data_IF_444317897853
#
_entry.id   IF_444317897853
#
_cell.length_a   1.000
_cell.length_b   1.000
_cell.length_c   1.000
_cell.angle_alpha   90.00
_cell.angle_beta   90.00
_cell.angle_gamma   90.00
#
_symmetry.space_group_name_H-M   'P 1'
#
loop_
_entity.id
_entity.type
_entity.pdbx_description
1 polymer ?
#
# COMPACT_ATOMS: atom_id res chain seq x y z
N UNK A 1 24.37 0.52 16.76
CA UNK A 1 25.25 1.33 16.29
C UNK A 1 24.43 2.05 14.95
N UNK A 2 23.59 1.35 13.78
CA UNK A 2 23.11 2.02 12.91
C UNK A 2 22.27 3.09 13.08
N UNK A 3 20.98 2.30 14.44
CA UNK A 3 19.92 3.31 14.89
C UNK A 3 20.32 4.35 14.97
N UNK A 4 21.68 4.70 15.67
CA UNK A 4 22.07 6.43 16.28
C UNK A 4 22.30 7.54 15.03
N UNK A 5 22.88 6.42 14.11
CA UNK A 5 23.40 7.29 12.97
C UNK A 5 22.24 7.74 12.02
N UNK A 6 21.03 7.11 11.96
CA UNK A 6 20.15 7.41 11.51
C UNK A 6 19.09 8.46 11.76
N UNK A 7 19.21 8.42 13.00
CA UNK A 7 19.05 9.51 13.59
C UNK A 7 19.16 11.16 13.19
N UNK A 8 20.74 10.97 13.22
CA UNK A 8 21.32 12.11 12.64
C UNK A 8 21.27 12.36 10.89
N UNK A 9 20.94 11.25 10.05
CA UNK A 9 20.12 11.71 8.75
C UNK A 9 19.29 11.05 8.32
N UNK A 10 18.13 11.04 8.34
CA UNK A 10 16.93 10.32 8.06
C UNK A 10 17.14 9.72 6.46
N UNK A 11 17.45 10.55 5.77
CA UNK A 11 17.74 10.08 4.15
C UNK A 11 18.70 8.86 4.13
N UNK A 12 19.78 8.99 5.14
CA UNK A 12 20.40 7.57 5.06
C UNK A 12 19.66 5.87 5.36
N UNK A 13 18.30 6.02 6.16
CA UNK A 13 17.28 5.11 6.41
C UNK A 13 16.26 4.84 5.30
N UNK A 14 16.20 5.82 4.35
CA UNK A 14 15.71 5.53 2.96
C UNK A 14 16.69 5.34 2.09
N UNK A 15 17.64 5.57 2.34
CA UNK A 15 18.63 4.53 0.90
C UNK A 15 18.90 3.61 1.30
N UNK A 16 18.98 3.34 2.28
CA UNK A 16 19.04 2.08 2.97
C UNK A 16 17.85 0.48 2.47
N UNK A 17 16.63 1.44 2.92
CA UNK A 17 15.33 0.75 2.18
C UNK A 17 15.88 0.56 0.44
N UNK A 18 16.21 1.54 0.03
CA UNK A 18 15.83 1.60 -1.68
C UNK A 18 17.15 0.31 -1.74
N UNK A 19 18.53 0.33 -1.28
CA UNK A 19 19.26 -0.61 -1.44
C UNK A 19 18.73 -1.85 -1.01
N UNK A 20 17.89 -2.28 0.22
CA UNK A 20 17.27 -3.41 0.53
C UNK A 20 16.55 -3.93 -0.46
N UNK A 21 15.65 -3.64 -1.12
CA UNK A 21 14.92 -3.43 -2.69
C UNK A 21 15.01 -3.78 -3.63
N UNK A 22 16.65 -2.78 -4.19
CA UNK A 22 17.49 -3.18 -4.96
C UNK A 22 18.06 -4.52 -5.06
N UNK A 23 18.43 -5.18 -4.25
CA UNK A 23 19.23 -6.61 -3.77
C UNK A 23 18.06 -7.45 -3.82
N UNK A 24 16.91 -7.38 -3.86
CA UNK A 24 15.94 -8.08 -3.97
C UNK A 24 15.25 -8.45 -5.40
N UNK A 25 16.11 -7.24 -6.49
CA UNK A 25 15.51 -7.38 -7.55
C UNK A 25 14.48 -6.33 -7.95
N UNK A 26 14.25 -5.58 -6.87
CA UNK A 26 12.80 -4.36 -7.44
C UNK A 26 13.84 -3.49 -8.73
N UNK A 27 12.94 -3.51 -9.49
CA UNK A 27 13.06 -2.34 -10.55
C UNK A 27 13.44 -0.68 -9.94
N UNK A 28 14.07 0.37 -10.15
CA UNK A 28 13.88 1.50 -9.89
C UNK A 28 13.02 2.20 -9.61
N UNK A 29 12.05 2.29 -10.51
CA UNK A 29 10.40 2.70 -10.90
C UNK A 29 9.50 1.60 -9.78
N UNK A 30 9.69 0.71 -9.45
CA UNK A 30 8.72 -0.44 -8.48
C UNK A 30 9.11 0.28 -7.27
N UNK A 31 10.34 0.81 -6.80
CA UNK A 31 10.85 1.36 -5.69
C UNK A 31 10.66 2.62 -5.34
N UNK A 32 10.56 3.56 -6.71
CA UNK A 32 10.21 4.90 -6.00
C UNK A 32 8.28 4.69 -5.99
N UNK A 33 7.93 4.36 -6.64
CA UNK A 33 6.29 3.57 -6.54
C UNK A 33 6.30 3.40 -4.64
N UNK A 34 7.01 2.34 -4.35
CA UNK A 34 6.66 1.98 -3.33
C UNK A 34 6.48 2.92 -1.98
N UNK A 35 7.85 3.65 -2.06
CA UNK A 35 8.07 4.66 -1.20
C UNK A 35 7.19 5.61 -1.34
N UNK A 36 6.88 6.08 -2.74
CA UNK A 36 5.67 7.42 -2.66
C UNK A 36 4.38 6.66 -1.98
N UNK A 37 4.01 5.41 -1.94
CA UNK A 37 2.64 4.81 -1.31
C UNK A 37 2.82 4.69 0.06
N UNK A 38 4.59 4.99 0.91
CA UNK A 38 4.68 4.52 2.43
C UNK A 38 4.39 6.05 2.56
N UNK A 39 4.82 6.76 2.22
CA UNK A 39 4.58 8.73 2.66
C UNK A 39 2.96 9.10 2.62
N UNK A 40 2.08 9.02 1.63
CA UNK A 40 0.65 8.16 1.51
C UNK A 40 0.08 7.85 2.83
N UNK A 41 0.70 6.47 2.71
CA UNK A 41 0.30 5.36 4.20
C UNK A 41 0.39 6.20 4.95
N UNK A 42 2.01 6.74 5.58
CA UNK A 42 2.52 7.61 6.84
C UNK A 42 1.03 9.01 7.36
N UNK A 43 0.83 9.92 6.25
CA UNK A 43 0.11 10.36 6.40
C UNK A 43 -1.34 10.50 6.60
N UNK A 44 -1.79 9.42 5.90
CA UNK A 44 -3.51 8.65 6.62
C UNK A 44 -3.17 8.21 7.77
N UNK A 45 -2.48 7.09 8.49
CA UNK A 45 -2.10 6.72 9.74
C UNK A 45 -1.94 7.87 10.67
N UNK A 46 -1.53 9.24 10.54
CA UNK A 46 -1.07 9.99 11.28
C UNK A 46 -2.21 11.11 11.45
N UNK A 47 -3.10 11.26 10.91
CA UNK A 47 -4.02 11.76 10.57
C UNK A 47 -4.88 11.07 11.65
N UNK A 48 -5.45 9.78 11.26
CA UNK A 48 -6.08 9.08 12.25
C UNK A 48 -5.47 8.50 13.92
N UNK A 49 -4.01 9.12 13.88
CA UNK A 49 -3.72 8.73 15.20
C UNK A 49 -4.11 10.22 16.17
N UNK A 50 -4.48 11.31 15.33
CA UNK A 50 -4.59 12.44 16.14
C UNK A 50 -6.26 12.56 15.99
N UNK A 51 -7.32 11.41 15.60
CA UNK A 51 -8.03 11.44 15.13
C UNK A 51 -9.12 10.59 15.95
N UNK A 52 -8.40 10.27 17.03
CA UNK A 52 -8.77 9.14 18.31
C UNK A 52 -8.89 7.48 17.71
N UNK A 53 -8.10 7.46 16.68
CA UNK A 53 -7.41 5.89 16.39
C UNK A 53 -6.20 5.72 16.68
N UNK A 54 -6.36 4.96 17.75
CA UNK A 54 -5.08 4.42 18.59
C UNK A 54 -4.70 3.02 18.59
N UNK A 55 -5.65 2.11 18.13
CA UNK A 55 -5.64 0.68 18.67
C UNK A 55 -5.12 0.12 16.74
N UNK A 56 -4.33 -1.09 17.04
CA UNK A 56 -3.69 -1.75 15.82
C UNK A 56 -4.45 -2.62 15.11
N UNK A 57 -5.77 -2.89 15.58
CA UNK A 57 -6.89 -3.69 14.86
C UNK A 57 -7.62 -2.72 14.49
N UNK A 58 -7.92 -1.02 15.27
CA UNK A 58 -8.67 -0.45 14.13
C UNK A 58 -7.52 0.15 12.67
N UNK A 59 -6.57 0.15 13.12
CA UNK A 59 -5.82 0.03 11.88
C UNK A 59 -5.49 -0.82 10.76
N UNK A 60 -6.03 -1.97 11.06
CA UNK A 60 -5.98 -3.06 10.12
C UNK A 60 -7.52 -3.02 9.90
N UNK A 61 -8.62 -2.76 10.71
CA UNK A 61 -9.57 -2.78 10.22
C UNK A 61 -9.83 -1.59 9.03
N UNK A 62 -9.86 -0.09 8.99
CA UNK A 62 -9.63 0.67 8.45
C UNK A 62 -8.98 0.78 6.92
N UNK A 63 -7.69 0.33 7.09
CA UNK A 63 -6.84 -0.35 6.05
C UNK A 63 -7.66 -1.15 5.05
N UNK A 64 -8.40 -2.50 5.97
CA UNK A 64 -8.84 -3.70 5.01
C UNK A 64 -10.28 -2.84 4.28
N UNK A 65 -11.00 -1.85 5.16
CA UNK A 65 -12.09 -1.30 4.43
C UNK A 65 -11.37 -0.61 3.14
N UNK A 66 -10.71 0.16 3.33
CA UNK A 66 -10.08 0.91 1.99
C UNK A 66 -9.84 0.30 0.74
N UNK A 67 -9.01 -0.76 1.38
CA UNK A 67 -8.40 -1.72 0.33
C UNK A 67 -9.45 -2.76 -0.28
N UNK A 68 -10.68 -2.98 0.50
CA UNK A 68 -12.04 -3.44 -0.05
C UNK A 68 -12.40 -2.99 -1.36
N UNK A 69 -13.41 -1.31 -0.59
CA UNK A 69 -13.61 -0.80 -1.26
C UNK A 69 -13.11 -0.12 -2.88
N UNK A 70 -11.60 -0.39 -2.72
CA UNK A 70 -11.14 -0.02 -4.43
C UNK A 70 -10.93 -1.07 -5.06
N UNK A 71 -10.24 -2.28 -4.39
CA UNK A 71 -10.12 -3.57 -4.94
C UNK A 71 -11.32 -4.44 -5.42
N UNK A 72 -12.26 -4.67 -4.46
CA UNK A 72 -13.41 -5.81 -4.01
C UNK A 72 -12.44 -6.74 -3.36
N UNK A 73 -11.52 -6.87 -3.08
CA UNK A 73 -11.41 -8.45 -2.25
C UNK A 73 -10.74 -7.97 -0.97
N UNK A 74 -10.63 -8.38 0.35
CA UNK A 74 -9.98 -7.71 1.39
C UNK A 74 -8.61 -8.43 1.18
N UNK A 75 -7.77 -7.73 2.20
CA UNK A 75 -6.60 -7.59 2.02
C UNK A 75 -6.12 -9.38 2.10
N UNK A 76 -6.57 -9.54 2.91
CA UNK A 76 -6.58 -11.72 3.34
C UNK A 76 -6.87 -12.15 1.72
N UNK A 77 -7.88 -12.37 1.14
CA UNK A 77 -8.08 -12.85 0.01
C UNK A 77 -7.27 -12.18 -0.79
N UNK A 78 -6.84 -10.74 -1.27
CA UNK A 78 -5.80 -10.15 -2.19
C UNK A 78 -4.59 -11.13 -2.15
N UNK A 79 -3.62 -11.49 -0.50
CA UNK A 79 -2.90 -12.21 -0.42
C UNK A 79 -2.98 -13.46 -0.88
N UNK A 80 -3.80 -14.05 -0.76
CA UNK A 80 -4.06 -15.98 -0.72
C UNK A 80 -3.94 -15.73 -2.66
N UNK A 81 -4.95 -14.71 -3.15
CA UNK A 81 -4.71 -14.17 -4.78
C UNK A 81 -3.21 -14.84 -5.04
N UNK A 82 -2.32 -14.06 -4.76
CA UNK A 82 -1.01 -13.92 -4.91
C UNK A 82 -0.26 -15.19 -4.20
N UNK A 83 -0.83 -16.18 -3.48
CA UNK A 83 0.11 -17.29 -2.70
C UNK A 83 1.00 -16.53 -1.18
N UNK A 84 0.60 -15.57 -0.98
CA UNK A 84 1.27 -14.97 -0.06
C UNK A 84 0.70 -15.49 1.23
N UNK A 85 1.49 -15.48 2.18
CA UNK A 85 1.54 -16.32 3.95
C UNK A 85 1.34 -15.59 4.86
N UNK A 86 2.59 -15.06 5.02
CA UNK A 86 3.06 -13.90 5.99
C UNK A 86 3.68 -12.19 5.63
N UNK A 87 3.68 -12.35 3.99
CA UNK A 87 4.41 -11.61 3.44
C UNK A 87 3.51 -10.13 3.22
N UNK A 88 4.34 -9.00 3.25
CA UNK A 88 3.58 -7.65 2.65
C UNK A 88 2.98 -7.96 1.54
N UNK A 89 1.46 -7.65 1.97
CA UNK A 89 1.13 -7.75 -0.07
C UNK A 89 1.16 -6.64 -0.47
N UNK A 90 1.89 -5.55 -0.43
CA UNK A 90 1.98 -4.41 -1.26
C UNK A 90 3.74 -4.72 -1.59
N UNK A 91 4.35 -5.46 -1.30
CA UNK A 91 5.37 -6.10 -1.66
C UNK A 91 4.99 -6.69 -3.04
N UNK A 92 3.54 -7.22 -2.96
CA UNK A 92 3.98 -8.38 -4.43
C UNK A 92 3.09 -7.61 -5.35
N UNK A 93 2.75 -6.32 -5.16
CA UNK A 93 1.31 -5.96 -5.98
C UNK A 93 2.06 -4.57 -7.51
N UNK A 94 1.59 -5.50 -7.94
CA UNK A 94 1.76 -4.32 -9.84
C UNK A 94 1.69 -3.09 -8.99
N UNK A 95 2.50 -2.09 -10.73
CA UNK A 95 2.72 -0.74 -10.55
C UNK A 95 1.02 -0.32 -10.54
N UNK A 96 0.03 -1.10 -11.05
CA UNK A 96 -1.26 -0.39 -11.30
C UNK A 96 -1.95 -0.75 -9.48
N UNK A 97 -1.98 -1.45 -9.19
CA UNK A 97 -2.38 -2.25 -7.26
C UNK A 97 -2.02 -1.24 -6.11
N UNK A 98 -0.48 -0.70 -7.01
CA UNK A 98 0.32 0.21 -5.96
C UNK A 98 -0.75 1.69 -6.11
N UNK A 99 -0.76 1.83 -7.23
CA UNK A 99 -1.07 3.53 -7.68
C UNK A 99 -2.60 3.51 -7.16
N UNK A 100 -3.48 2.42 -7.62
CA UNK A 100 -4.37 2.86 -6.89
C UNK A 100 -4.88 2.55 -5.74
N UNK A 101 -3.50 1.86 -4.71
CA UNK A 101 -3.86 1.85 -3.20
C UNK A 101 -3.74 3.16 -2.63
N UNK A 102 -2.50 4.03 -3.35
CA UNK A 102 -2.17 5.10 -3.01
C UNK A 102 -3.31 6.36 -3.28
N UNK A 103 -4.06 6.11 -4.49
CA UNK A 103 -5.20 6.94 -4.64
C UNK A 103 -6.22 6.89 -3.60
N UNK A 104 -6.59 5.51 -3.39
CA UNK A 104 -7.76 5.20 -2.32
C UNK A 104 -7.36 5.78 -1.00
N UNK A 105 -6.01 6.00 -0.75
CA UNK A 105 -5.43 6.16 1.01
C UNK A 105 -5.48 7.58 1.05
N UNK A 106 -5.22 8.39 -0.16
CA UNK A 106 -5.07 9.85 -0.33
C UNK A 106 -6.86 10.35 -0.52
N UNK A 107 -7.33 9.64 -1.01
CA UNK A 107 -8.71 10.54 -1.39
C UNK A 107 -9.40 9.88 0.40
N UNK A 108 -9.26 8.95 1.07
CA UNK A 108 -9.59 8.60 1.63
C UNK A 108 -8.77 9.68 2.77
N UNK A 109 -7.80 10.21 3.23
CA UNK A 109 -7.18 10.95 4.25
C UNK A 109 -8.23 12.46 3.72
N UNK A 110 -7.92 13.01 2.41
CA UNK A 110 -8.61 14.18 2.28
C UNK A 110 -9.91 14.09 2.59
N UNK A 111 -10.57 13.29 2.21
CA UNK A 111 -12.50 13.09 2.51
C UNK A 111 -12.75 13.07 4.14
N UNK A 112 -11.37 12.62 4.77
CA UNK A 112 -11.36 12.64 6.36
C UNK A 112 -11.01 14.27 6.75
N UNK A 113 -10.19 14.82 6.12
CA UNK A 113 -9.91 16.43 6.59
C UNK A 113 -10.53 17.62 6.56
N UNK A 114 -11.73 16.84 5.10
CA UNK A 114 -12.62 18.06 4.85
C UNK A 114 -13.62 18.71 5.66
N UNK A 115 -14.05 17.14 6.33
CA UNK A 115 -14.73 16.68 7.95
C UNK A 115 -14.54 16.54 9.33
N UNK A 116 -13.49 16.84 9.30
CA UNK A 116 -12.51 16.74 10.74
C UNK A 116 -13.27 15.46 10.66
N UNK A 117 -13.34 14.10 10.22
CA UNK A 117 -13.72 12.66 10.65
C UNK A 117 -12.81 11.91 12.16
N UNK A 118 -13.79 12.09 13.36
CA UNK A 118 -13.14 11.56 14.53
C UNK A 118 -13.80 9.99 14.89
N UNK A 119 -12.42 9.35 15.21
CA UNK A 119 -12.92 7.88 15.68
C UNK A 119 -13.11 7.03 14.75
N UNK A 120 -13.93 5.82 15.35
CA UNK A 120 -13.79 4.44 14.28
C UNK A 120 -15.22 5.05 13.22
N UNK A 121 -16.30 5.44 13.57
CA UNK A 121 -17.18 5.44 12.79
C UNK A 121 -16.90 6.57 11.25
N UNK A 122 -16.51 7.51 11.69
CA UNK A 122 -16.09 8.74 10.79
C UNK A 122 -15.58 8.49 10.22
N UNK A 123 -14.12 7.71 10.78
CA UNK A 123 -13.01 7.27 9.68
C UNK A 123 -13.40 6.09 8.71
N UNK A 124 -14.34 4.98 9.24
CA UNK A 124 -14.59 4.21 8.17
C UNK A 124 -15.23 4.97 7.35
N UNK A 125 -16.06 5.59 7.97
CA UNK A 125 -17.02 5.95 6.01
C UNK A 125 -16.15 6.72 5.23
N UNK A 126 -14.90 7.79 5.77
CA UNK A 126 -14.09 8.69 4.93
C UNK A 126 -13.47 7.36 3.82
N UNK A 127 -12.81 6.23 4.63
CA UNK A 127 -12.51 5.04 3.80
C UNK A 127 -13.32 4.33 2.75
N UNK A 128 -14.65 4.20 2.99
CA UNK A 128 -15.42 4.09 2.00
C UNK A 128 -15.30 4.83 1.21
N UNK A 129 -15.73 6.23 1.10
CA UNK A 129 -15.68 7.08 0.10
C UNK A 129 -14.33 6.99 -0.74
N UNK A 130 -13.30 7.85 -0.13
CA UNK A 130 -11.98 7.11 -0.31
C UNK A 130 -11.60 6.30 -1.34
N UNK A 131 -12.14 4.70 -0.83
CA UNK A 131 -11.90 3.62 -1.72
C UNK A 131 -13.13 3.42 -2.91
N UNK A 132 -13.75 3.80 -2.91
CA UNK A 132 -15.10 4.10 -4.07
C UNK A 132 -14.43 5.02 -5.14
N UNK A 133 -13.72 6.48 -4.83
CA UNK A 133 -12.88 7.19 -5.74
C UNK A 133 -12.31 6.37 -6.31
N UNK A 134 -11.18 5.20 -5.73
CA UNK A 134 -10.29 4.40 -6.66
C UNK A 134 -10.39 3.33 -7.11
N UNK A 135 -12.23 2.66 -6.64
CA UNK A 135 -12.45 1.89 -7.31
C UNK A 135 -13.25 2.39 -8.83
N UNK A 136 -13.96 3.82 -8.90
CA UNK A 136 -14.77 4.26 -9.75
C UNK A 136 -13.73 4.12 -11.18
N UNK A 137 -12.08 4.98 -10.42
CA UNK A 137 -11.02 5.01 -11.51
C UNK A 137 -10.69 3.76 -11.84
N UNK A 138 -10.48 3.04 -10.87
CA UNK A 138 -10.24 1.42 -11.69
C UNK A 138 -11.13 0.68 -12.39
N UNK A 139 -12.44 0.57 -12.52
CA UNK A 139 -13.33 0.17 -13.60
C UNK A 139 -13.24 0.85 -14.70
N UNK A 140 -13.19 2.12 -14.44
CA UNK A 140 -12.83 3.20 -15.54
C UNK A 140 -11.88 2.82 -16.55
N UNK A 141 -10.77 2.38 -16.09
CA UNK A 141 -9.18 2.12 -16.67
C UNK A 141 -9.72 0.75 -17.18
N UNK A 142 -10.01 -0.04 -16.67
CA UNK A 142 -10.44 -1.97 -16.92
C UNK A 142 -11.38 -1.84 -18.04
N UNK A 143 -12.46 -0.93 -17.82
CA UNK A 143 -12.99 -0.69 -18.81
C UNK A 143 -12.46 -0.15 -20.61
N UNK A 144 -11.38 0.57 -20.29
CA UNK A 144 -10.80 1.61 -21.34
C UNK A 144 -9.69 0.28 -21.93
N UNK A 145 -8.82 -0.63 -20.91
CA UNK A 145 -8.33 -1.51 -21.51
C UNK A 145 -8.51 -2.69 -21.68
N UNK A 146 -9.73 -3.13 -21.20
CA UNK A 146 -9.69 -4.92 -21.05
C UNK A 146 -9.42 -5.34 -20.31
N UNK A 147 -8.28 -5.39 -19.16
CA UNK A 147 -7.08 -5.25 -18.58
C UNK A 147 -7.85 -5.32 -17.20
N UNK A 148 -7.35 -6.83 -16.30
CA UNK A 148 -8.05 -6.50 -14.57
C UNK A 148 -6.93 -5.65 -14.00
N UNK A 149 -7.15 -4.86 -12.93
CA UNK A 149 -5.84 -4.28 -12.37
C UNK A 149 -5.59 -5.57 -11.14
N UNK A 150 -6.52 -6.37 -10.86
CA UNK A 150 -6.57 -7.08 -9.94
C UNK A 150 -5.91 -8.33 -9.98
N UNK A 151 -4.77 -8.60 -9.88
CA UNK A 151 -3.91 -9.90 -10.55
C UNK A 151 -3.68 -11.19 -9.31
N UNK A 152 -3.33 -12.08 -9.81
CA UNK A 152 -2.93 -13.16 -8.66
C UNK A 152 -1.37 -13.59 -8.93
N UNK A 153 -0.61 -12.17 -10.19
CA UNK A 153 0.51 -12.38 -10.13
C UNK A 153 1.51 -11.92 -9.34
N UNK A 154 2.68 -12.54 -9.22
CA UNK A 154 3.51 -11.92 -8.02
C UNK A 154 4.59 -11.19 -8.37
N UNK A 155 4.44 -10.25 -7.97
CA UNK A 155 5.71 -9.22 -9.11
C UNK A 155 6.53 -9.22 -8.11
N UNK A 156 7.65 -10.42 -7.82
CA UNK A 156 8.74 -10.62 -7.68
C UNK A 156 9.74 -11.04 -8.76
N UNK A 157 11.07 -10.43 -8.92
CA UNK A 157 11.70 -11.25 -9.77
C UNK A 157 12.11 -12.53 -9.66
N UNK A 158 11.91 -13.56 -10.78
CA UNK A 158 12.19 -15.22 -10.66
C UNK A 158 13.63 -15.22 -9.90
N UNK A 159 13.67 -15.69 -9.05
CA UNK A 159 14.23 -16.29 -7.92
C UNK A 159 15.70 -16.57 -8.81
N UNK A 160 16.48 -16.24 -9.05
CA UNK A 160 17.95 -16.51 -9.58
C UNK A 160 18.19 -17.75 -9.67
N UNK A 161 17.85 -18.25 -10.60
CA UNK A 161 18.18 -20.05 -10.33
C UNK A 161 19.60 -20.11 -9.38
N UNK A 162 20.06 -20.84 -8.64
CA UNK A 162 21.29 -20.73 -8.00
C UNK A 162 21.69 -22.14 -9.04
N UNK A 163 22.88 -20.77 -9.63
CA UNK A 163 24.20 -22.15 -10.65
C UNK A 163 24.11 -23.34 -9.74
N UNK A 164 24.02 -24.76 -10.28
CA UNK A 164 24.14 -25.81 -9.80
C UNK A 164 25.42 -25.95 -10.37
N UNK A 165 26.85 -25.30 -9.23
CA UNK A 165 28.01 -25.72 -9.55
C UNK A 165 28.34 -26.68 -9.96
N UNK A 166 28.85 -26.74 -11.40
CA UNK A 166 29.39 -28.55 -11.46
C UNK A 166 31.05 -28.24 -11.45
#
# INVERSE_FOLDING_TARGET
YERLQDMSDPARSLDRAREYWRERGRSEKWIQQRMMGQETRNKLTDYWKDHEITKEDEYAILTNIIHQEWSGVSVKKHKDMKGLKTQNLRDHMNEAELIFTALAELSTRQIAESFNATGMPENAEAGKKGGKIAKKARLELESKTGKSVITSENYLPPAKKQKQLK
#
